data_IF_835206534869
#
_entry.id   IF_835206534869
#
_cell.length_a   1.000
_cell.length_b   1.000
_cell.length_c   1.000
_cell.angle_alpha   90.00
_cell.angle_beta   90.00
_cell.angle_gamma   90.00
#
_symmetry.space_group_name_H-M   'P 1'
#
loop_
_entity.id
_entity.type
_entity.pdbx_description
1 polymer ?
#
# COMPACT_ATOMS: atom_id res chain seq x y z
N UNK A 1 -75.87 -8.43 6.77
CA UNK A 1 -74.87 -9.38 5.64
C UNK A 1 -72.82 -8.86 5.73
N UNK A 2 -72.19 -9.65 6.60
CA UNK A 2 -70.84 -9.11 6.64
C UNK A 2 -69.71 -9.24 5.59
N UNK A 3 -68.98 -8.06 5.52
CA UNK A 3 -68.23 -7.59 4.70
C UNK A 3 -66.85 -8.33 4.90
N UNK A 4 -65.77 -9.15 4.13
CA UNK A 4 -64.44 -9.89 4.39
C UNK A 4 -63.66 -8.81 3.86
N UNK A 5 -63.19 -7.76 5.29
CA UNK A 5 -61.94 -7.30 4.85
C UNK A 5 -60.72 -8.20 4.68
N UNK A 6 -60.03 -8.20 2.94
CA UNK A 6 -59.02 -8.86 2.76
C UNK A 6 -57.74 -8.07 3.80
N UNK A 7 -57.21 -8.80 4.33
CA UNK A 7 -55.69 -8.07 4.80
C UNK A 7 -54.80 -8.58 4.07
N UNK A 8 -53.88 -7.57 3.20
CA UNK A 8 -52.54 -7.90 2.39
C UNK A 8 -51.55 -7.87 3.19
N UNK A 9 -51.24 -8.53 3.67
CA UNK A 9 -49.36 -9.08 4.38
C UNK A 9 -48.55 -8.81 3.14
N UNK A 10 -47.51 -7.38 3.32
CA UNK A 10 -46.83 -7.27 2.68
C UNK A 10 -45.52 -7.72 2.82
N UNK A 11 -44.58 -8.80 2.58
CA UNK A 11 -43.77 -9.20 3.29
C UNK A 11 -42.22 -8.29 2.30
N UNK A 12 -41.91 -7.35 3.26
CA UNK A 12 -40.96 -6.63 3.06
C UNK A 12 -39.64 -7.53 3.06
N UNK A 13 -39.30 -7.76 1.98
CA UNK A 13 -37.74 -8.26 1.36
C UNK A 13 -36.92 -7.09 1.99
N UNK A 14 -36.25 -7.31 3.34
CA UNK A 14 -34.84 -6.12 3.32
C UNK A 14 -33.62 -7.47 2.02
N UNK A 15 -33.50 -6.41 1.37
CA UNK A 15 -32.30 -6.78 0.62
C UNK A 15 -31.26 -6.54 1.57
N UNK A 16 -30.56 -7.50 1.81
CA UNK A 16 -28.95 -7.42 2.38
C UNK A 16 -28.09 -7.27 1.26
N UNK A 17 -28.04 -5.78 0.68
CA UNK A 17 -26.98 -5.15 -0.09
C UNK A 17 -25.43 -5.88 0.59
N UNK A 18 -25.18 -6.72 0.17
CA UNK A 18 -24.04 -6.85 0.19
C UNK A 18 -23.07 -6.09 0.20
N UNK A 19 -22.13 -5.38 0.99
CA UNK A 19 -21.45 -4.66 0.91
C UNK A 19 -19.89 -5.15 0.39
N UNK A 20 -19.99 -4.82 -1.35
CA UNK A 20 -18.86 -4.99 -2.00
C UNK A 20 -17.63 -4.54 -1.27
N UNK A 21 -16.62 -5.65 -0.63
CA UNK A 21 -15.75 -4.74 0.00
C UNK A 21 -14.57 -3.86 -0.94
N UNK A 22 -14.47 -2.71 -0.56
CA UNK A 22 -13.66 -1.83 -1.59
C UNK A 22 -12.28 -2.89 -2.06
N UNK A 23 -12.12 -2.76 -3.29
CA UNK A 23 -10.65 -3.51 -3.50
C UNK A 23 -9.28 -3.07 -3.35
N UNK A 24 -8.72 -3.87 -2.48
CA UNK A 24 -7.50 -3.87 -2.50
C UNK A 24 -6.44 -3.96 -2.70
N UNK A 25 -5.97 -2.49 -3.59
CA UNK A 25 -4.66 -2.60 -4.57
C UNK A 25 -3.62 -2.62 -3.91
N UNK A 26 -2.76 -3.58 -4.45
CA UNK A 26 -1.15 -3.85 -4.20
C UNK A 26 -0.15 -4.06 -5.00
N UNK A 27 0.77 -3.92 -4.62
CA UNK A 27 1.89 -4.70 -5.29
C UNK A 27 3.61 -4.40 -4.43
N UNK A 28 4.29 -5.69 -4.88
CA UNK A 28 5.81 -5.97 -4.76
C UNK A 28 6.66 -6.26 -5.25
N UNK A 29 8.07 -6.03 -4.75
CA UNK A 29 8.70 -6.34 -6.20
C UNK A 29 9.32 -7.63 -6.27
N UNK A 30 8.82 -8.28 -5.35
CA UNK A 30 9.24 -9.97 -5.25
C UNK A 30 8.25 -10.70 -4.45
N UNK A 31 7.70 -11.36 -5.07
CA UNK A 31 6.81 -12.62 -4.11
C UNK A 31 7.33 -13.87 -4.01
N UNK A 32 8.48 -13.70 -3.74
CA UNK A 32 9.37 -15.35 -3.28
C UNK A 32 8.85 -15.26 -1.79
N UNK A 33 8.95 -14.26 -1.00
CA UNK A 33 8.82 -14.24 0.60
C UNK A 33 7.85 -13.78 0.95
N UNK A 34 7.83 -12.70 0.54
CA UNK A 34 6.12 -11.90 0.99
C UNK A 34 5.23 -11.67 0.25
N UNK A 35 3.77 -11.32 0.61
CA UNK A 35 2.99 -11.06 -0.58
C UNK A 35 1.95 -10.44 0.12
N UNK A 36 1.64 -9.14 -0.16
CA UNK A 36 0.61 -8.29 0.42
C UNK A 36 -0.87 -8.45 -0.60
N UNK A 37 -2.20 -8.05 0.38
CA UNK A 37 -3.22 -7.77 -0.86
C UNK A 37 -4.02 -7.81 0.40
N UNK A 38 -5.32 -7.92 -0.12
CA UNK A 38 -6.68 -7.94 1.12
C UNK A 38 -6.61 -9.59 1.97
N UNK A 39 -6.48 -9.46 3.37
CA UNK A 39 -6.94 -10.07 3.98
C UNK A 39 -7.56 -11.24 4.06
N UNK A 40 -7.64 -12.55 4.30
CA UNK A 40 -9.17 -13.43 3.90
C UNK A 40 -9.57 -13.39 5.28
N UNK A 41 -11.12 -13.93 5.45
CA UNK A 41 -11.93 -14.11 6.03
C UNK A 41 -11.55 -15.37 6.96
N UNK A 42 -11.63 -15.92 7.97
CA UNK A 42 -11.04 -16.50 9.41
C UNK A 42 -10.13 -16.50 10.23
N UNK A 43 -9.49 -15.33 10.63
CA UNK A 43 -8.50 -15.25 11.68
C UNK A 43 -7.14 -15.42 11.43
N UNK A 44 -6.20 -14.68 11.12
CA UNK A 44 -4.64 -15.34 11.37
C UNK A 44 -3.82 -15.36 12.74
N UNK A 45 -4.71 -15.34 13.52
CA UNK A 45 -4.21 -15.30 15.21
C UNK A 45 -4.12 -13.85 15.53
N UNK A 46 -3.83 -12.87 14.54
CA UNK A 46 -3.50 -11.58 14.42
C UNK A 46 -4.78 -10.12 14.66
N UNK A 47 -5.18 -9.22 15.20
CA UNK A 47 -5.86 -8.62 15.46
C UNK A 47 -5.98 -8.14 13.62
N UNK A 48 -7.40 -7.86 13.15
CA UNK A 48 -7.96 -7.34 11.96
C UNK A 48 -8.81 -7.91 11.56
N UNK A 49 -9.11 -7.19 10.40
CA UNK A 49 -10.64 -7.85 9.88
C UNK A 49 -10.53 -8.41 8.41
N UNK A 50 -11.01 -9.05 7.77
CA UNK A 50 -11.23 -9.45 6.07
C UNK A 50 -11.12 -8.52 5.39
N UNK A 51 -10.23 -8.74 4.40
CA UNK A 51 -10.37 -7.41 3.10
C UNK A 51 -9.75 -6.31 3.80
N UNK A 52 -9.23 -6.10 4.53
CA UNK A 52 -8.02 -4.73 4.91
C UNK A 52 -6.94 -5.44 4.61
N UNK A 53 -6.05 -4.15 3.81
CA UNK A 53 -4.78 -4.42 3.48
C UNK A 53 -3.68 -5.19 4.71
N UNK A 54 -3.09 -5.81 3.84
CA UNK A 54 -2.16 -7.09 4.71
C UNK A 54 -1.45 -7.40 3.99
N UNK A 55 -0.17 -8.03 4.77
CA UNK A 55 1.09 -9.03 4.40
C UNK A 55 1.09 -10.39 4.96
N UNK A 56 1.71 -11.10 4.42
CA UNK A 56 1.70 -12.73 4.58
C UNK A 56 3.47 -12.91 4.52
N UNK A 57 4.12 -13.90 4.94
CA UNK A 57 5.75 -14.29 5.02
C UNK A 57 5.61 -16.06 4.81
N UNK A 58 6.36 -16.10 3.64
CA UNK A 58 6.17 -17.90 3.34
C UNK A 58 6.30 -18.57 4.11
N UNK A 59 7.78 -18.51 5.07
CA UNK A 59 7.80 -19.14 5.92
C UNK A 59 6.96 -19.05 7.13
N UNK A 60 5.89 -18.52 7.02
CA UNK A 60 5.18 -18.21 8.14
C UNK A 60 3.50 -18.46 8.04
N UNK A 61 2.90 -19.33 8.08
CA UNK A 61 1.48 -20.00 8.08
C UNK A 61 1.36 -19.45 6.28
N UNK A 62 2.07 -19.55 5.46
CA UNK A 62 2.25 -20.19 3.91
C UNK A 62 1.42 -19.05 3.58
N UNK A 63 2.17 -17.57 3.51
CA UNK A 63 1.03 -16.46 3.28
C UNK A 63 0.13 -16.20 3.82
N UNK A 64 -0.42 -16.65 4.90
CA UNK A 64 -1.37 -16.13 5.60
C UNK A 64 -1.45 -14.92 5.95
N UNK A 65 -2.51 -13.37 5.50
CA UNK A 65 -1.88 -12.16 5.53
C UNK A 65 -2.84 -11.82 6.72
N UNK A 66 -2.00 -11.19 7.53
CA UNK A 66 -1.79 -10.22 8.74
C UNK A 66 -2.36 -8.86 8.55
N UNK A 67 -3.28 -8.22 8.62
CA UNK A 67 -3.69 -6.59 8.17
C UNK A 67 -2.38 -6.01 9.06
N UNK A 68 -2.59 -5.09 8.22
CA UNK A 68 -0.99 -4.02 8.34
C UNK A 68 -2.17 -3.71 9.93
N UNK A 69 -2.77 -2.77 9.98
CA UNK A 69 -3.77 -2.16 10.99
C UNK A 69 -3.70 -2.83 12.34
N UNK A 70 -3.64 -4.45 12.19
CA UNK A 70 -3.26 -5.09 13.59
C UNK A 70 -2.08 -5.46 14.11
N UNK A 71 -1.06 -5.27 12.96
CA UNK A 71 0.23 -5.48 13.25
C UNK A 71 0.96 -4.34 14.21
N UNK A 72 0.33 -2.87 13.63
CA UNK A 72 0.47 -1.41 14.01
C UNK A 72 0.23 -1.49 16.05
N UNK A 73 -1.38 -2.66 16.07
CA UNK A 73 -1.81 -2.19 17.10
C UNK A 73 -0.65 -3.39 17.92
N UNK A 74 0.15 -3.99 17.59
CA UNK A 74 0.62 -5.07 18.57
C UNK A 74 2.22 -3.80 18.74
N UNK A 75 3.03 -3.23 17.74
CA UNK A 75 4.11 -2.94 17.59
C UNK A 75 3.65 -1.43 16.78
N UNK A 76 3.91 -0.55 18.25
CA UNK A 76 3.44 0.69 17.75
C UNK A 76 4.64 1.37 17.00
N UNK A 77 3.93 2.61 16.41
CA UNK A 77 5.26 3.19 15.06
C UNK A 77 6.40 4.24 15.63
N UNK A 78 7.32 4.84 15.74
CA UNK A 78 8.34 5.37 15.65
C UNK A 78 7.80 7.12 15.92
N UNK A 79 9.01 7.85 15.91
CA UNK A 79 8.53 9.06 15.71
C UNK A 79 8.60 9.83 14.37
N UNK A 80 8.68 8.65 13.65
CA UNK A 80 8.46 9.00 12.03
C UNK A 80 6.99 8.50 11.50
N UNK A 81 6.36 7.57 12.20
CA UNK A 81 5.11 6.88 12.37
C UNK A 81 5.41 5.29 11.22
N UNK A 82 6.71 4.74 11.46
CA UNK A 82 7.00 3.56 11.08
C UNK A 82 7.11 2.75 12.13
N UNK A 83 6.55 1.54 12.04
CA UNK A 83 6.18 0.50 12.49
C UNK A 83 7.77 -0.46 12.14
N UNK A 84 8.63 -1.18 13.13
CA UNK A 84 9.58 -2.03 12.79
C UNK A 84 9.29 -3.21 13.53
N UNK A 85 9.15 -4.06 12.88
CA UNK A 85 9.15 -5.72 13.30
C UNK A 85 10.02 -6.68 12.99
N UNK A 86 10.83 -7.02 13.77
CA UNK A 86 12.32 -7.70 13.63
C UNK A 86 11.65 -9.47 13.81
N UNK A 87 12.36 -10.31 13.20
CA UNK A 87 11.89 -11.75 13.54
C UNK A 87 11.90 -12.10 15.28
N UNK A 88 11.28 -12.72 15.72
CA UNK A 88 11.17 -12.95 17.29
C UNK A 88 11.18 -14.99 17.67
N UNK A 89 11.99 -14.82 18.80
CA UNK A 89 12.40 -16.14 18.81
C UNK A 89 10.37 -16.83 19.07
N UNK A 90 10.48 -18.45 18.75
CA UNK A 90 9.13 -19.09 18.53
C UNK A 90 8.29 -19.45 17.29
N UNK A 91 7.10 -18.94 16.98
CA UNK A 91 6.88 -19.24 16.04
C UNK A 91 6.98 -18.14 14.67
N UNK A 92 7.64 -17.24 15.19
CA UNK A 92 8.21 -15.93 14.11
C UNK A 92 9.54 -15.86 14.16
N UNK A 93 10.34 -16.75 14.04
CA UNK A 93 11.95 -16.54 13.85
C UNK A 93 12.48 -16.56 12.77
N UNK A 94 11.64 -17.27 11.83
CA UNK A 94 11.76 -17.08 10.40
C UNK A 94 11.28 -16.03 9.17
N UNK A 95 10.56 -15.07 10.04
CA UNK A 95 9.50 -14.40 9.46
C UNK A 95 10.83 -12.94 8.61
N UNK A 96 11.64 -12.90 9.23
CA UNK A 96 12.34 -11.96 8.16
C UNK A 96 11.70 -10.44 9.15
N UNK A 97 12.36 -9.38 8.34
CA UNK A 97 12.26 -7.90 9.41
C UNK A 97 11.38 -6.90 8.47
N UNK A 98 10.52 -6.39 9.09
CA UNK A 98 9.73 -5.22 8.00
C UNK A 98 9.75 -3.99 9.14
N UNK A 99 10.06 -3.09 7.97
CA UNK A 99 9.60 -1.64 8.01
C UNK A 99 8.71 -1.12 7.52
N UNK A 100 7.24 -0.65 7.53
CA UNK A 100 6.07 0.10 7.14
C UNK A 100 5.74 0.91 8.16
N UNK A 101 4.72 1.56 6.98
CA UNK A 101 3.98 3.48 7.57
C UNK A 101 2.70 2.93 6.43
N UNK A 102 2.27 4.28 6.83
CA UNK A 102 1.08 4.73 6.72
C UNK A 102 0.73 5.76 5.96
N UNK A 103 -0.29 6.15 4.60
CA UNK A 103 -0.31 6.98 4.15
C UNK A 103 -1.55 7.73 5.23
N UNK A 104 -0.97 9.28 5.61
CA UNK A 104 -2.41 9.82 6.73
C UNK A 104 -3.48 9.69 6.76
N UNK A 105 -4.28 9.55 7.53
CA UNK A 105 -5.72 9.43 7.49
C UNK A 105 -6.35 8.29 6.41
N UNK A 106 -5.41 7.31 5.92
CA UNK A 106 -6.16 6.43 4.73
C UNK A 106 -5.98 4.86 5.54
N UNK A 107 -6.31 3.84 4.75
CA UNK A 107 -5.91 2.16 5.03
C UNK A 107 -4.80 1.98 3.94
N UNK A 108 -4.17 3.04 3.51
CA UNK A 108 -2.69 2.77 2.48
C UNK A 108 -1.55 2.82 2.95
N UNK A 109 -0.82 1.55 3.15
CA UNK A 109 0.45 1.14 3.65
C UNK A 109 1.44 1.17 2.53
N UNK A 110 2.58 1.35 2.69
CA UNK A 110 3.62 1.07 2.23
C UNK A 110 4.81 0.56 3.15
N UNK A 111 6.17 -0.09 2.54
CA UNK A 111 6.94 -0.76 3.11
C UNK A 111 8.06 -1.85 2.44
N UNK A 112 9.13 -2.15 3.12
CA UNK A 112 10.07 -2.95 2.80
C UNK A 112 9.88 -4.39 3.74
N UNK A 113 10.64 -5.28 3.13
CA UNK A 113 11.55 -6.34 3.97
C UNK A 113 12.44 -6.81 3.55
N UNK A 114 13.05 -7.66 4.53
CA UNK A 114 13.76 -8.47 4.32
C UNK A 114 14.10 -9.95 5.11
N UNK A 115 14.71 -10.78 4.83
CA UNK A 115 15.40 -11.69 5.63
C UNK A 115 15.96 -11.75 6.85
N UNK A 116 17.01 -11.12 6.74
CA UNK A 116 17.69 -10.27 7.68
C UNK A 116 17.49 -8.97 8.53
N UNK A 117 16.91 -7.91 7.60
CA UNK A 117 16.78 -6.53 8.48
C UNK A 117 17.89 -5.90 7.70
N UNK A 118 18.47 -6.30 6.52
CA UNK A 118 20.16 -5.78 5.54
C UNK A 118 19.04 -6.44 4.22
N UNK A 119 19.22 -4.82 3.91
CA UNK A 119 19.06 -5.10 2.17
C UNK A 119 20.13 -5.59 1.42
N UNK A 120 21.52 -6.07 1.98
CA UNK A 120 22.42 -6.69 1.15
C UNK A 120 22.18 -8.35 1.37
N UNK A 121 21.56 -8.42 1.78
CA UNK A 121 21.19 -10.36 1.80
C UNK A 121 20.66 -10.69 0.51
N UNK A 122 20.06 -9.80 -0.48
CA UNK A 122 19.42 -10.36 -1.43
C UNK A 122 18.21 -10.32 -1.63
N UNK A 123 17.42 -10.00 -0.43
CA UNK A 123 15.87 -10.36 -0.48
C UNK A 123 14.97 -8.98 -0.61
N UNK A 124 15.68 -8.01 -0.16
CA UNK A 124 14.90 -6.82 0.26
C UNK A 124 14.16 -6.85 -1.27
N UNK A 125 12.40 -6.79 -0.20
CA UNK A 125 11.27 -6.66 -1.18
C UNK A 125 10.65 -5.20 -0.85
N UNK A 126 10.28 -4.57 -1.58
CA UNK A 126 9.25 -3.21 -1.35
C UNK A 126 8.72 -3.54 -1.47
N UNK A 127 7.09 -2.99 -0.99
CA UNK A 127 5.88 -3.00 -0.93
C UNK A 127 4.55 -1.85 -1.10
N UNK A 128 3.31 -2.13 -1.83
CA UNK A 128 2.40 -1.42 -0.92
C UNK A 128 1.16 -2.51 -1.23
N UNK A 129 0.23 -1.69 -0.14
CA UNK A 129 -1.45 -2.37 -0.06
C UNK A 129 -2.23 -1.45 0.25
N UNK A 130 -2.87 -1.37 -0.14
CA UNK A 130 -4.68 -0.12 -0.10
C UNK A 130 -5.68 -0.53 -0.29
N UNK A 131 -6.58 -0.05 0.72
CA UNK A 131 -7.98 -0.04 0.49
C UNK A 131 -8.44 0.93 0.06
N UNK A 132 -9.73 1.18 -0.42
CA UNK A 132 -10.19 2.26 -1.49
C UNK A 132 -9.87 2.49 -2.76
N UNK A 133 -8.94 1.72 -3.31
CA UNK A 133 -8.78 2.34 -4.30
C UNK A 133 -9.99 3.14 -5.38
N UNK A 134 -9.23 4.47 -5.80
CA UNK A 134 -9.75 4.99 -6.45
C UNK A 134 -11.01 4.40 -7.66
N UNK A 135 -12.26 4.79 -7.31
CA UNK A 135 -12.96 4.46 -8.14
C UNK A 135 -13.34 5.73 -9.45
N UNK A 136 -13.19 6.56 -9.17
CA UNK A 136 -13.77 7.73 -9.72
C UNK A 136 -12.75 8.71 -9.51
N UNK A 137 -11.47 8.45 -10.86
CA UNK A 137 -10.30 9.17 -11.03
C UNK A 137 -11.09 10.70 -11.63
N UNK A 138 -10.35 11.90 -11.44
CA UNK A 138 -9.89 13.16 -11.77
C UNK A 138 -9.80 12.69 -12.97
N UNK A 139 -10.27 13.80 -14.26
CA UNK A 139 -10.47 13.45 -15.45
C UNK A 139 -9.52 15.15 -16.29
N UNK A 140 -9.75 16.03 -15.10
CA UNK A 140 -9.05 17.36 -15.13
C UNK A 140 -8.03 17.98 -14.56
N UNK A 141 -7.45 18.76 -14.49
CA UNK A 141 -6.85 19.64 -13.86
C UNK A 141 -5.38 18.92 -13.01
N UNK A 142 -4.77 19.51 -12.57
CA UNK A 142 -3.43 18.63 -11.46
C UNK A 142 -3.68 18.48 -10.23
N UNK A 143 -3.03 17.83 -9.55
CA UNK A 143 -2.86 17.56 -8.06
C UNK A 143 -1.25 17.39 -8.12
N UNK A 144 -1.02 18.09 -6.65
CA UNK A 144 0.04 18.02 -5.93
C UNK A 144 0.64 16.98 -5.12
N UNK A 145 1.30 15.71 -4.95
CA UNK A 145 1.21 14.91 -3.28
C UNK A 145 2.37 15.03 -2.79
N UNK A 146 2.02 15.18 -1.12
CA UNK A 146 3.36 15.06 -0.04
C UNK A 146 3.67 13.52 -0.30
N UNK A 147 4.98 13.27 -0.33
CA UNK A 147 5.42 11.72 -0.65
C UNK A 147 6.61 11.38 0.20
N UNK A 148 6.39 10.85 0.88
CA UNK A 148 7.71 9.69 1.79
C UNK A 148 7.61 8.53 1.23
N UNK A 149 9.20 7.92 1.23
CA UNK A 149 9.32 6.51 0.79
C UNK A 149 10.18 6.45 1.72
N UNK A 150 10.23 4.92 2.14
CA UNK A 150 10.94 3.75 2.65
C UNK A 150 11.95 3.02 1.78
N UNK A 151 13.62 2.99 2.04
CA UNK A 151 14.17 2.43 1.91
C UNK A 151 15.05 2.28 2.87
N UNK A 152 15.58 0.70 3.03
CA UNK A 152 16.86 0.30 4.21
C UNK A 152 16.22 1.55 5.17
N UNK A 153 15.35 1.48 5.83
CA UNK A 153 15.01 2.01 7.01
C UNK A 153 15.39 2.12 8.44
N UNK A 154 16.80 3.07 8.95
CA UNK A 154 17.71 3.49 9.71
C UNK A 154 16.94 3.87 10.76
N UNK A 155 15.58 4.42 11.10
CA UNK A 155 15.37 5.83 11.67
C UNK A 155 14.97 7.20 11.39
N UNK A 156 16.17 7.63 10.46
CA UNK A 156 16.33 9.20 10.66
C UNK A 156 16.66 8.99 8.64
N UNK A 157 15.91 8.48 7.81
CA UNK A 157 16.61 8.57 5.97
C UNK A 157 14.77 8.52 5.28
N UNK A 158 14.02 8.37 5.98
CA UNK A 158 13.05 8.71 5.28
C UNK A 158 13.03 9.75 4.05
N UNK A 159 12.65 9.18 2.94
CA UNK A 159 13.05 10.07 1.47
C UNK A 159 11.77 11.15 1.26
N UNK A 160 11.42 11.95 1.07
CA UNK A 160 10.79 12.99 0.86
C UNK A 160 10.60 14.05 -0.20
N UNK A 161 9.11 14.07 -0.93
CA UNK A 161 9.37 15.08 -1.96
C UNK A 161 7.79 15.36 -2.16
N UNK A 162 7.78 15.39 -3.77
CA UNK A 162 6.24 15.71 -4.19
C UNK A 162 6.67 15.13 -5.92
N UNK A 163 5.22 14.52 -5.96
CA UNK A 163 4.84 13.80 -6.92
C UNK A 163 3.68 14.74 -7.62
N UNK A 164 3.58 15.38 -8.83
CA UNK A 164 2.40 15.65 -9.94
C UNK A 164 1.56 14.94 -10.28
N UNK A 165 0.43 14.98 -10.29
CA UNK A 165 -0.35 14.70 -11.64
C UNK A 165 -1.22 15.21 -12.04
N UNK A 166 -0.74 15.03 -13.72
CA UNK A 166 -1.59 15.69 -14.15
C UNK A 166 -2.41 14.83 -14.53
N UNK A 167 -3.87 15.01 -14.64
CA UNK A 167 -4.92 14.35 -14.71
C UNK A 167 -5.81 14.25 -16.02
N UNK A 168 -5.55 15.23 -16.95
CA UNK A 168 -5.65 16.22 -17.85
C UNK A 168 -5.05 15.51 -19.43
N UNK A 169 -3.69 14.99 -18.78
CA UNK A 169 -2.71 14.42 -19.34
C UNK A 169 -2.18 13.21 -19.44
N UNK A 170 -2.90 12.83 -18.13
CA UNK A 170 -2.49 11.24 -17.89
C UNK A 170 -1.19 10.88 -17.34
N UNK A 171 -0.33 12.13 -16.76
CA UNK A 171 1.12 12.12 -16.39
C UNK A 171 1.43 12.20 -14.92
N UNK A 172 1.77 10.97 -13.80
CA UNK A 172 2.34 11.34 -12.81
C UNK A 172 4.33 11.62 -13.32
N UNK A 173 4.74 12.46 -12.32
CA UNK A 173 6.13 12.74 -12.10
C UNK A 173 6.62 13.75 -10.86
N UNK A 174 7.66 13.19 -10.56
CA UNK A 174 8.28 14.44 -9.91
C UNK A 174 9.25 13.35 -8.33
N UNK A 175 9.81 13.45 -7.39
CA UNK A 175 11.36 13.66 -6.71
C UNK A 175 10.62 13.52 -5.69
N UNK A 176 11.16 11.97 -4.74
CA UNK A 176 11.79 12.16 -3.57
C UNK A 176 13.21 11.81 -3.21
N UNK A 177 13.69 12.55 -1.85
CA UNK A 177 15.18 12.06 -1.51
C UNK A 177 15.47 11.94 -0.35
N UNK A 178 16.72 12.04 -0.25
CA UNK A 178 17.19 12.56 1.32
C UNK A 178 18.91 12.47 1.04
N UNK A 179 19.59 12.72 2.33
CA UNK A 179 20.89 12.61 1.93
C UNK A 179 21.85 11.71 1.31
N UNK A 180 21.25 9.94 1.19
CA UNK A 180 22.29 8.81 0.28
C UNK A 180 21.54 8.46 -0.54
N UNK A 181 19.95 9.24 -0.92
CA UNK A 181 19.36 8.30 -2.32
C UNK A 181 18.25 9.08 -2.75
N UNK A 182 18.54 9.27 -3.66
CA UNK A 182 17.32 10.34 -4.59
C UNK A 182 16.65 9.30 -5.71
N UNK A 183 15.24 9.29 -5.72
CA UNK A 183 14.83 8.80 -6.79
C UNK A 183 13.21 9.69 -7.53
N UNK A 184 13.88 9.50 -8.97
CA UNK A 184 12.81 10.47 -9.17
C UNK A 184 11.74 9.53 -10.47
N UNK A 185 10.76 9.91 -10.49
CA UNK A 185 9.62 9.11 -11.11
C UNK A 185 8.95 9.83 -12.18
N UNK A 186 8.67 8.93 -13.89
CA UNK A 186 7.75 9.68 -14.51
C UNK A 186 7.01 8.53 -15.28
N UNK A 187 5.86 8.45 -15.01
CA UNK A 187 4.69 7.40 -15.03
C UNK A 187 3.64 8.03 -15.87
N UNK A 188 2.79 7.26 -16.81
CA UNK A 188 1.43 7.04 -17.71
C UNK A 188 0.43 6.71 -16.44
N UNK A 189 -0.79 7.71 -16.11
CA UNK A 189 -1.63 7.43 -15.30
C UNK A 189 -3.10 6.58 -16.03
N UNK A 190 -3.34 5.30 -15.57
CA UNK A 190 -4.38 5.10 -16.29
C UNK A 190 -5.33 5.07 -15.34
N UNK A 191 -6.15 5.84 -16.00
CA UNK A 191 -7.53 6.26 -15.33
C UNK A 191 -8.70 5.23 -15.00
N UNK A 192 -8.94 4.09 -16.21
CA UNK A 192 -9.85 3.38 -16.03
C UNK A 192 -9.52 2.17 -14.41
N UNK A 193 -8.07 1.91 -14.59
CA UNK A 193 -7.61 1.41 -13.41
C UNK A 193 -7.20 2.07 -12.08
N UNK A 194 -7.00 3.08 -11.99
CA UNK A 194 -6.48 4.05 -10.78
C UNK A 194 -5.07 3.27 -10.80
N UNK A 195 -4.80 3.55 -11.59
CA UNK A 195 -3.36 2.66 -11.43
C UNK A 195 -2.05 3.94 -12.33
N UNK A 196 -0.87 3.72 -12.08
CA UNK A 196 -0.17 4.64 -13.16
C UNK A 196 1.72 3.23 -13.12
N UNK A 197 2.09 3.64 -14.42
CA UNK A 197 3.38 2.68 -14.85
C UNK A 197 4.25 3.57 -15.37
N UNK A 198 5.39 3.66 -15.37
CA UNK A 198 6.53 4.16 -16.20
C UNK A 198 8.19 3.78 -15.40
N UNK A 199 8.91 4.45 -15.62
CA UNK A 199 9.80 4.80 -15.47
C UNK A 199 10.42 5.60 -14.17
N UNK A 200 11.82 5.14 -13.46
CA UNK A 200 12.37 5.55 -11.96
C UNK A 200 13.93 6.10 -12.46
N UNK A 201 14.38 6.96 -11.74
CA UNK A 201 15.95 7.22 -12.17
C UNK A 201 16.35 7.49 -10.82
N UNK A 202 17.14 6.48 -10.07
CA UNK A 202 18.05 6.39 -9.11
C UNK A 202 19.42 7.34 -9.47
N UNK A 203 19.78 8.47 -8.30
CA UNK A 203 20.78 8.87 -8.39
C UNK A 203 20.94 9.40 -9.42
N UNK A 204 20.34 10.15 -10.23
CA UNK A 204 20.40 10.95 -11.46
C UNK A 204 20.33 9.89 -12.80
N UNK A 205 21.05 8.69 -12.52
CA UNK A 205 21.89 7.79 -13.43
C UNK A 205 21.13 6.22 -13.77
N UNK A 206 20.75 5.68 -12.69
CA UNK A 206 20.28 4.20 -12.80
C UNK A 206 19.10 4.81 -12.92
N UNK A 207 19.00 3.99 -14.26
CA UNK A 207 16.84 3.52 -14.63
C UNK A 207 16.78 2.51 -13.88
N UNK A 208 15.37 2.60 -13.37
CA UNK A 208 14.55 1.30 -13.23
C UNK A 208 12.78 1.98 -13.54
N UNK A 209 12.53 0.94 -13.09
CA UNK A 209 10.68 0.81 -13.22
C UNK A 209 9.91 1.50 -12.24
N UNK A 210 8.98 2.45 -12.22
CA UNK A 210 7.66 2.37 -11.44
C UNK A 210 6.06 2.19 -11.43
N UNK A 211 5.41 1.73 -10.30
CA UNK A 211 4.39 1.10 -10.62
C UNK A 211 3.58 1.86 -9.14
N UNK A 212 2.14 1.92 -9.43
CA UNK A 212 1.21 2.52 -7.85
C UNK A 212 0.06 2.28 -8.27
N UNK A 213 -1.06 2.73 -7.41
CA UNK A 213 -2.03 3.24 -7.63
C UNK A 213 -2.49 4.52 -7.08
N UNK A 214 -3.35 5.20 -7.34
CA UNK A 214 -4.47 5.93 -6.48
C UNK A 214 -5.77 5.70 -5.35
N UNK A 215 -5.47 6.27 -4.49
CA UNK A 215 -6.96 5.95 -3.21
C UNK A 215 -7.43 6.99 -2.90
N UNK A 216 -8.84 6.50 -2.26
CA UNK A 216 -9.76 7.79 -1.45
C UNK A 216 -10.31 8.35 -2.77
N UNK A 217 -10.88 9.26 -2.04
CA UNK A 217 -11.87 9.88 -2.95
C UNK A 217 -11.33 10.80 -4.06
N UNK A 218 -11.20 10.79 -5.14
CA UNK A 218 -11.16 11.68 -6.13
C UNK A 218 -9.55 11.84 -6.09
N UNK A 219 -8.90 10.42 -5.70
CA UNK A 219 -7.10 10.41 -5.80
C UNK A 219 -6.77 11.21 -4.91
N UNK A 220 -7.26 10.87 -3.62
CA UNK A 220 -7.13 11.83 -2.41
C UNK A 220 -5.67 11.35 -2.25
N UNK A 221 -5.48 10.33 -2.32
CA UNK A 221 -3.73 8.83 -1.79
C UNK A 221 -3.50 8.67 -3.49
N UNK A 222 -1.86 8.12 -3.01
CA UNK A 222 -1.13 7.51 -3.93
C UNK A 222 -0.43 6.71 -3.32
N UNK A 223 -0.19 5.48 -3.32
CA UNK A 223 0.99 4.43 -3.49
C UNK A 223 1.86 3.84 -4.24
N UNK A 224 2.96 3.06 -3.95
CA UNK A 224 4.02 2.70 -5.53
C UNK A 224 4.91 2.30 -4.91
N UNK A 225 5.49 1.57 -5.95
CA UNK A 225 7.05 0.96 -5.56
C UNK A 225 7.69 1.95 -6.94
N UNK A 226 9.26 1.94 -6.63
CA UNK A 226 10.57 1.96 -7.63
C UNK A 226 11.46 1.07 -7.60
N UNK A 227 11.58 0.20 -8.80
CA UNK A 227 12.78 -1.03 -8.81
C UNK A 227 13.60 -0.58 -9.51
N UNK A 228 14.61 -1.36 -9.26
CA UNK A 228 16.47 -0.81 -9.53
C UNK A 228 16.94 -2.44 -10.17
N UNK A 229 17.55 -2.09 -10.73
CA UNK A 229 18.60 -3.57 -10.95
C UNK A 229 19.26 -3.93 -9.77
N UNK A 230 19.89 -2.93 -9.23
CA UNK A 230 20.13 -3.18 -7.67
C UNK A 230 19.04 -3.05 -6.82
N UNK A 231 18.56 -3.97 -6.48
CA UNK A 231 17.83 -3.81 -4.96
C UNK A 231 17.44 -3.28 -4.00
N UNK A 232 18.84 -2.76 -3.62
CA UNK A 232 19.14 -2.36 -2.09
C UNK A 232 18.61 -0.73 -2.97
N UNK A 233 18.42 -0.54 -3.75
CA UNK A 233 18.02 1.12 -4.31
C UNK A 233 16.05 0.73 -4.14
N UNK A 234 15.51 -0.19 -4.43
CA UNK A 234 14.18 -0.24 -4.45
C UNK A 234 13.40 0.55 -2.99
N UNK A 235 12.27 1.05 -3.98
CA UNK A 235 12.27 2.49 -2.76
C UNK A 235 10.40 1.83 -3.11
N UNK A 236 9.88 1.99 -1.71
CA UNK A 236 8.45 2.18 -1.72
C UNK A 236 7.87 3.49 -1.28
N UNK A 237 6.75 3.99 -1.62
CA UNK A 237 6.56 5.32 -0.95
C UNK A 237 4.48 5.39 -0.97
N UNK A 238 4.38 6.24 -0.83
CA UNK A 238 2.82 6.79 -0.57
C UNK A 238 2.91 8.34 0.12
N UNK A 239 1.76 8.76 -0.49
CA UNK A 239 1.44 10.78 -0.50
C UNK A 239 0.18 10.88 -1.01
N UNK A 240 -0.14 11.84 0.81
CA UNK A 240 -1.52 12.74 0.34
C UNK A 240 -1.33 13.49 -0.66
N UNK A 241 -2.41 14.00 -1.39
CA UNK A 241 -3.03 15.14 -1.95
C UNK A 241 -2.39 16.03 -0.87
N UNK A 242 -1.93 17.36 -1.49
CA UNK A 242 -1.53 18.63 -0.71
C UNK A 242 -3.06 19.22 -0.68
N UNK A 243 -3.39 20.01 0.02
CA UNK A 243 -4.41 21.45 0.18
C UNK A 243 -5.29 22.45 -1.15
#
# INVERSE_FOLDING_TARGET
>A
MKKLQTVAVVLGLCAAVGQAQAAVAAAQSDSTYVQVGATAAGGSGHPGQAGQPGIGVHNVADFTKVAFSGLQQMVPADANGVTKIAAAPGSHRDMGDFNFTKVANSDVYFGEWSQTGDVADGTHTVYYAGKDKTTNMPTTGQADYAVVGINNYSGNNLLTGTFKANFATNKLSGSIANSGLSVAVNANINSADASFKGNALANGSMTGATQGHFFGHSAAQLAGIATFSDRSKDVSFGGSKKP
#
